data_IF_899503329905
#
_entry.id   IF_899503329905
#
_cell.length_a   1.000
_cell.length_b   1.000
_cell.length_c   1.000
_cell.angle_alpha   90.00
_cell.angle_beta   90.00
_cell.angle_gamma   90.00
#
_symmetry.space_group_name_H-M   'P 1'
#
loop_
_entity.id
_entity.type
_entity.pdbx_description
1 polymer ?
#
# COMPACT_ATOMS: atom_id res chain seq x y z
N UNK A 1 -19.77 5.25 10.28
CA UNK A 1 -20.13 4.03 9.40
C UNK A 1 -18.83 2.76 10.46
N UNK A 2 -17.76 3.14 10.45
CA UNK A 2 -17.41 1.48 11.39
C UNK A 2 -18.28 1.28 12.45
N UNK A 3 -18.48 2.59 13.29
CA UNK A 3 -19.25 2.52 14.92
C UNK A 3 -20.40 1.56 14.74
N UNK A 4 -20.96 1.95 13.80
CA UNK A 4 -22.52 1.92 13.38
C UNK A 4 -22.70 0.23 12.95
N UNK A 5 -21.60 -0.34 12.37
CA UNK A 5 -21.57 -1.74 11.47
C UNK A 5 -21.52 -1.87 12.65
N UNK A 6 -20.18 -1.98 13.21
CA UNK A 6 -19.88 -2.90 14.87
C UNK A 6 -20.84 -3.06 15.63
N UNK A 7 -21.82 -1.80 15.90
CA UNK A 7 -23.31 -2.12 16.64
C UNK A 7 -24.25 -2.97 15.87
N UNK A 8 -24.10 -3.29 14.93
CA UNK A 8 -24.75 -3.68 14.17
C UNK A 8 -24.42 -5.67 14.16
N UNK A 9 -22.84 -5.79 14.00
CA UNK A 9 -22.00 -7.11 14.00
C UNK A 9 -22.77 -7.59 15.34
N UNK A 10 -22.18 -6.39 16.61
CA UNK A 10 -22.53 -7.08 17.87
C UNK A 10 -24.23 -6.93 18.32
N UNK A 11 -25.15 -6.93 17.95
CA UNK A 11 -26.19 -7.40 17.61
C UNK A 11 -26.26 -8.83 17.09
N UNK A 12 -25.63 -9.19 16.33
CA UNK A 12 -26.04 -10.67 16.04
C UNK A 12 -24.93 -11.32 16.03
N UNK A 13 -24.13 -11.24 17.01
CA UNK A 13 -23.63 -11.72 18.01
C UNK A 13 -24.12 -12.45 19.50
N UNK A 14 -25.15 -11.30 19.68
CA UNK A 14 -26.02 -11.82 20.93
C UNK A 14 -25.30 -10.61 21.90
N UNK A 15 -24.75 -9.77 21.62
CA UNK A 15 -24.25 -8.67 22.55
C UNK A 15 -25.05 -7.64 22.86
N UNK A 16 -26.50 -7.90 23.41
CA UNK A 16 -27.14 -6.53 24.12
C UNK A 16 -26.57 -5.58 25.13
N UNK A 17 -26.41 -4.35 25.28
CA UNK A 17 -26.10 -3.59 25.92
C UNK A 17 -25.85 -3.42 27.37
N UNK A 18 -26.51 -4.50 28.16
CA UNK A 18 -26.39 -5.19 29.16
C UNK A 18 -25.69 -6.43 29.72
N UNK A 19 -24.05 -6.26 29.35
CA UNK A 19 -23.83 -6.57 30.54
C UNK A 19 -21.69 -6.89 30.06
N UNK A 20 -20.89 -6.29 31.19
CA UNK A 20 -19.73 -6.19 31.18
C UNK A 20 -19.11 -8.04 30.68
N UNK A 21 -19.79 -8.57 31.01
CA UNK A 21 -19.79 -10.55 31.33
C UNK A 21 -19.83 -10.90 29.84
N UNK A 22 -20.76 -10.05 28.54
CA UNK A 22 -20.92 -10.90 27.71
C UNK A 22 -19.60 -10.25 26.58
N UNK A 23 -19.04 -8.80 27.22
CA UNK A 23 -17.71 -8.39 26.36
C UNK A 23 -16.73 -9.38 26.55
N UNK A 24 -16.23 -9.87 27.55
CA UNK A 24 -14.89 -10.52 28.13
C UNK A 24 -15.30 -12.18 27.04
N UNK A 25 -16.30 -12.52 27.56
CA UNK A 25 -17.18 -13.49 27.00
C UNK A 25 -16.64 -13.35 25.32
N UNK A 26 -17.09 -12.64 24.77
CA UNK A 26 -16.53 -12.34 22.95
C UNK A 26 -14.89 -12.40 22.73
N UNK A 27 -14.33 -12.00 23.94
CA UNK A 27 -13.27 -11.85 23.67
C UNK A 27 -12.63 -13.23 23.52
N UNK A 28 -12.61 -13.62 24.78
CA UNK A 28 -12.46 -15.28 24.85
C UNK A 28 -12.69 -16.26 23.86
N UNK A 29 -14.06 -15.94 23.47
CA UNK A 29 -14.64 -16.70 21.80
C UNK A 29 -13.57 -16.48 20.58
N UNK A 30 -13.57 -15.09 20.71
CA UNK A 30 -12.25 -14.99 20.00
C UNK A 30 -11.08 -15.08 19.92
N UNK A 31 -10.50 -14.96 21.02
CA UNK A 31 -9.14 -15.77 21.12
C UNK A 31 -9.58 -17.09 20.77
N UNK A 32 -10.26 -17.84 21.76
CA UNK A 32 -10.61 -19.57 21.14
C UNK A 32 -10.48 -19.71 19.79
N UNK A 33 -11.32 -19.12 18.73
CA UNK A 33 -11.35 -18.99 17.32
C UNK A 33 -9.60 -19.00 16.80
N UNK A 34 -8.93 -18.08 17.43
CA UNK A 34 -7.56 -17.59 16.58
C UNK A 34 -6.62 -19.12 17.26
N UNK A 35 -6.86 -19.55 18.29
CA UNK A 35 -6.04 -20.71 18.40
C UNK A 35 -6.52 -22.02 17.71
N UNK A 36 -7.94 -21.65 17.40
CA UNK A 36 -8.50 -23.20 16.91
C UNK A 36 -7.77 -22.98 14.87
N UNK A 37 -8.04 -21.29 14.44
CA UNK A 37 -7.47 -21.36 13.00
C UNK A 37 -5.97 -21.79 13.06
N UNK A 38 -5.28 -21.68 14.01
CA UNK A 38 -3.68 -21.54 14.06
C UNK A 38 -3.08 -23.19 14.12
N UNK A 39 -4.01 -24.14 14.87
CA UNK A 39 -3.70 -25.42 15.00
C UNK A 39 -4.53 -26.00 13.36
N UNK A 40 -5.39 -25.31 12.72
CA UNK A 40 -5.58 -26.27 11.53
C UNK A 40 -5.02 -26.02 10.02
N UNK A 41 -4.58 -26.78 10.16
CA UNK A 41 -3.55 -27.23 8.86
C UNK A 41 -4.11 -27.16 7.28
N UNK A 42 -5.35 -26.83 7.23
CA UNK A 42 -5.77 -26.93 6.11
C UNK A 42 -6.90 -25.62 5.77
N UNK A 43 -7.06 -24.95 6.77
CA UNK A 43 -7.60 -23.72 6.75
C UNK A 43 -6.98 -22.84 5.37
N UNK A 44 -8.18 -22.66 4.33
CA UNK A 44 -7.95 -21.53 3.19
C UNK A 44 -7.43 -20.54 3.90
N UNK A 45 -6.33 -19.64 3.25
CA UNK A 45 -6.17 -18.54 3.62
C UNK A 45 -6.05 -18.19 5.27
N UNK A 46 -5.40 -19.07 6.21
CA UNK A 46 -5.59 -18.69 7.66
C UNK A 46 -5.04 -17.58 8.17
N UNK A 47 -4.10 -16.69 7.59
CA UNK A 47 -3.71 -15.90 8.27
C UNK A 47 -4.65 -14.68 8.15
N UNK A 48 -5.47 -14.64 6.76
CA UNK A 48 -6.40 -13.49 6.78
C UNK A 48 -7.66 -13.88 7.89
N UNK A 49 -7.72 -15.10 8.48
CA UNK A 49 -8.75 -15.72 8.99
C UNK A 49 -8.37 -15.29 10.43
N UNK A 50 -7.20 -15.45 10.37
CA UNK A 50 -6.74 -15.24 12.24
C UNK A 50 -6.15 -13.84 12.08
N UNK A 51 -5.85 -13.13 11.23
CA UNK A 51 -6.02 -11.26 10.95
C UNK A 51 -7.66 -10.90 11.59
N UNK A 52 -8.49 -11.57 10.50
CA UNK A 52 -10.04 -10.93 11.27
C UNK A 52 -10.19 -10.67 12.22
N UNK A 53 -10.27 -12.43 13.01
CA UNK A 53 -10.63 -12.32 14.40
C UNK A 53 -9.58 -11.33 15.47
N UNK A 54 -8.41 -11.44 15.14
CA UNK A 54 -7.49 -10.48 15.63
C UNK A 54 -8.15 -8.92 15.67
N UNK A 55 -8.62 -8.76 14.83
CA UNK A 55 -9.09 -7.33 14.23
C UNK A 55 -10.62 -7.22 15.31
N UNK A 56 -11.33 -8.13 15.03
CA UNK A 56 -12.81 -8.15 16.04
C UNK A 56 -12.19 -8.23 17.52
N UNK A 57 -11.35 -9.06 17.84
CA UNK A 57 -10.43 -8.27 19.75
C UNK A 57 -10.19 -7.17 19.66
N UNK A 58 -9.46 -6.35 18.37
CA UNK A 58 -9.15 -4.84 19.11
C UNK A 58 -10.25 -4.04 19.13
N UNK A 59 -11.34 -4.51 17.84
CA UNK A 59 -12.76 -3.49 18.18
C UNK A 59 -13.67 -4.35 19.39
N UNK A 60 -13.37 -4.93 20.12
CA UNK A 60 -14.02 -5.46 21.54
C UNK A 60 -13.07 -4.80 22.65
N UNK A 61 -11.98 -4.67 22.63
CA UNK A 61 -11.10 -3.85 23.26
C UNK A 61 -11.93 -2.71 23.73
N UNK A 62 -11.52 -1.83 22.31
CA UNK A 62 -11.35 -0.31 22.43
C UNK A 62 -13.38 -0.04 21.72
N UNK A 63 -13.81 -0.50 22.11
CA UNK A 63 -15.48 -0.51 22.18
C UNK A 63 -15.99 -0.12 20.71
N UNK A 64 -15.07 -0.44 19.97
CA UNK A 64 -15.38 0.05 18.35
C UNK A 64 -14.34 1.42 18.01
N UNK A 65 -13.88 1.76 18.74
CA UNK A 65 -12.65 2.78 18.47
C UNK A 65 -10.91 2.70 18.04
N UNK A 66 -11.41 2.19 16.62
CA UNK A 66 -10.13 1.90 16.37
C UNK A 66 -9.11 3.39 15.69
N UNK A 67 -8.02 3.76 15.95
CA UNK A 67 -6.84 4.13 15.42
C UNK A 67 -6.36 3.54 14.42
N UNK A 68 -6.08 4.26 13.21
CA UNK A 68 -5.27 4.05 11.81
C UNK A 68 -4.02 3.15 12.09
N UNK A 69 -3.55 3.57 13.40
CA UNK A 69 -1.91 3.39 14.09
C UNK A 69 -2.35 1.61 14.29
N UNK A 70 -3.81 1.31 15.36
CA UNK A 70 -4.22 -0.20 15.70
C UNK A 70 -4.37 -0.94 14.49
N UNK A 71 -4.51 -0.60 13.33
CA UNK A 71 -4.96 -0.95 12.13
C UNK A 71 -3.72 -1.90 11.61
N UNK A 72 -2.82 -0.68 11.39
CA UNK A 72 -1.34 -0.67 10.86
C UNK A 72 -0.41 -1.61 11.19
N UNK A 73 -0.08 -1.56 12.85
CA UNK A 73 0.23 -2.54 13.71
C UNK A 73 -0.44 -3.86 13.10
N UNK A 74 -1.88 -3.95 13.65
CA UNK A 74 -2.08 -5.32 13.27
C UNK A 74 -1.96 -5.96 11.99
N UNK A 75 -2.21 -5.60 11.01
CA UNK A 75 -2.00 -5.97 9.48
C UNK A 75 -0.15 -6.45 9.12
N UNK A 76 0.69 -5.50 9.83
CA UNK A 76 2.51 -5.59 9.91
C UNK A 76 3.09 -6.49 10.37
N UNK A 77 2.02 -6.69 11.94
CA UNK A 77 2.17 -7.71 12.88
C UNK A 77 2.47 -9.65 12.56
N UNK A 78 2.09 -9.11 11.46
CA UNK A 78 2.07 -10.63 11.05
C UNK A 78 3.23 -11.50 10.37
N UNK A 79 3.75 -10.12 9.96
CA UNK A 79 5.22 -10.68 8.82
C UNK A 79 6.16 -10.76 9.61
N UNK A 80 6.15 -10.21 11.37
CA UNK A 80 7.47 -10.44 12.14
C UNK A 80 7.59 -11.78 12.68
N UNK A 81 6.48 -12.95 12.54
CA UNK A 81 6.67 -14.06 13.52
C UNK A 81 7.10 -15.53 12.45
N UNK A 82 7.17 -14.75 10.99
CA UNK A 82 7.26 -15.99 10.21
C UNK A 82 9.50 -15.73 9.65
N UNK A 83 9.72 -14.50 10.05
CA UNK A 83 10.97 -14.38 9.88
C UNK A 83 12.49 -14.42 11.52
N UNK A 84 11.30 -15.36 12.04
CA UNK A 84 12.84 -15.95 13.11
C UNK A 84 12.78 -17.12 13.30
N UNK A 85 12.98 -17.71 12.58
CA UNK A 85 13.65 -18.88 12.14
C UNK A 85 14.42 -18.88 10.86
N UNK A 86 15.47 -18.90 10.54
CA UNK A 86 16.77 -18.75 9.82
C UNK A 86 16.92 -17.33 9.07
N UNK A 87 17.78 -16.69 9.22
CA UNK A 87 18.67 -16.13 8.93
C UNK A 87 19.75 -15.03 9.69
N UNK A 88 21.15 -15.42 9.75
CA UNK A 88 21.90 -14.45 11.05
C UNK A 88 22.34 -13.28 10.24
N UNK A 89 22.81 -12.25 10.50
CA UNK A 89 22.93 -10.91 10.81
C UNK A 89 23.95 -10.99 9.22
N UNK A 90 23.68 -9.63 8.61
CA UNK A 90 24.61 -8.99 7.71
C UNK A 90 24.28 -7.65 8.26
N UNK A 91 24.93 -6.44 8.48
CA UNK A 91 25.23 -5.21 8.20
C UNK A 91 25.75 -4.53 6.91
N UNK A 92 24.84 -3.99 6.05
CA UNK A 92 25.69 -2.76 4.98
C UNK A 92 23.96 -2.34 4.62
N UNK A 93 24.45 -1.09 5.19
CA UNK A 93 24.73 -0.26 3.82
C UNK A 93 25.22 -0.33 2.55
N UNK A 94 24.71 -0.55 1.83
CA UNK A 94 24.66 -0.17 0.27
C UNK A 94 23.67 0.54 -0.64
N UNK A 95 23.87 1.75 -0.29
CA UNK A 95 23.77 2.42 -1.27
C UNK A 95 23.91 2.28 -2.74
N UNK A 96 23.04 1.83 -4.00
CA UNK A 96 23.78 1.96 -5.33
C UNK A 96 22.46 1.18 -5.79
N UNK A 97 22.15 2.33 -6.81
CA UNK A 97 21.57 2.23 -8.61
C UNK A 97 22.19 1.54 -9.29
N UNK A 98 21.29 1.36 -10.22
CA UNK A 98 21.81 0.75 -11.35
C UNK A 98 21.13 0.37 -12.20
N UNK A 99 20.98 0.85 -13.42
CA UNK A 99 21.78 1.23 -14.66
C UNK A 99 20.97 1.79 -15.80
N UNK A 100 21.12 3.08 -16.30
CA UNK A 100 21.30 3.29 -17.83
C UNK A 100 22.67 3.98 -17.65
N UNK A 101 23.36 3.24 -18.56
CA UNK A 101 24.74 3.73 -18.74
C UNK A 101 24.95 5.02 -19.44
N UNK A 102 25.87 5.76 -18.37
CA UNK A 102 26.74 7.14 -18.84
C UNK A 102 27.44 7.19 -18.19
N UNK A 103 29.01 8.08 -17.96
CA UNK A 103 29.60 8.76 -17.20
C UNK A 103 28.96 9.47 -15.90
N UNK A 104 28.86 8.92 -15.03
CA UNK A 104 28.11 9.27 -13.63
C UNK A 104 28.66 10.36 -13.63
N UNK A 105 28.76 11.37 -13.36
CA UNK A 105 28.80 12.86 -12.66
C UNK A 105 28.79 12.47 -11.34
N UNK A 106 29.93 13.28 -10.81
CA UNK A 106 29.66 13.55 -9.43
C UNK A 106 28.36 14.39 -8.97
N UNK A 107 27.94 14.20 -7.51
CA UNK A 107 27.17 15.34 -6.84
C UNK A 107 27.95 16.70 -7.01
N UNK A 108 28.78 17.06 -6.61
CA UNK A 108 29.44 18.33 -6.66
C UNK A 108 29.54 18.52 -8.15
N UNK A 109 29.41 18.01 -9.11
CA UNK A 109 29.64 18.63 -11.00
C UNK A 109 28.01 19.03 -11.09
N UNK A 110 27.18 18.17 -10.41
CA UNK A 110 25.82 18.40 -10.50
C UNK A 110 25.67 19.41 -10.31
N UNK A 111 25.56 19.76 -9.17
CA UNK A 111 25.53 20.72 -8.40
C UNK A 111 26.13 22.11 -8.76
N UNK A 112 27.51 22.01 -9.20
CA UNK A 112 28.55 22.81 -9.89
C UNK A 112 27.65 23.22 -11.05
N UNK A 113 27.08 22.79 -12.48
CA UNK A 113 26.53 23.67 -12.91
C UNK A 113 25.26 24.23 -12.92
N UNK A 114 24.26 23.33 -11.70
CA UNK A 114 23.13 24.05 -11.40
C UNK A 114 23.37 25.36 -10.54
N UNK A 115 24.30 25.51 -9.84
CA UNK A 115 24.85 27.37 -9.15
C UNK A 115 25.30 27.81 -10.94
N UNK A 116 25.90 27.72 -11.43
CA UNK A 116 26.05 28.28 -12.68
C UNK A 116 24.89 28.51 -13.75
N UNK A 117 24.14 28.06 -13.80
CA UNK A 117 22.42 28.43 -14.29
C UNK A 117 21.94 29.48 -13.10
N UNK A 118 21.88 28.81 -11.94
CA UNK A 118 21.08 30.24 -11.01
C UNK A 118 22.21 31.84 -11.28
N UNK A 119 23.53 31.57 -11.22
CA UNK A 119 24.06 32.63 -11.32
C UNK A 119 23.66 33.39 -12.67
N UNK A 120 24.20 32.75 -13.66
CA UNK A 120 22.90 33.13 -14.89
C UNK A 120 21.64 33.57 -14.80
N UNK A 121 20.93 33.65 -13.68
CA UNK A 121 19.42 33.86 -13.45
C UNK A 121 18.43 32.71 -13.91
N UNK A 122 18.77 32.20 -14.67
CA UNK A 122 18.21 31.02 -15.58
C UNK A 122 17.28 29.85 -14.31
N UNK A 123 17.07 30.47 -13.51
CA UNK A 123 16.08 29.32 -12.37
C UNK A 123 15.08 28.55 -13.52
N UNK A 124 14.31 28.90 -14.59
CA UNK A 124 13.87 27.65 -15.07
C UNK A 124 14.88 26.49 -15.33
N UNK A 125 15.74 26.76 -16.23
CA UNK A 125 16.52 25.74 -16.91
C UNK A 125 17.29 24.82 -15.60
N UNK A 126 17.48 26.00 -14.55
CA UNK A 126 18.29 25.46 -13.40
C UNK A 126 17.31 23.98 -12.68
N UNK A 127 16.08 24.66 -12.11
CA UNK A 127 14.86 23.64 -11.67
C UNK A 127 15.09 22.34 -12.69
N UNK A 128 14.82 22.63 -14.14
CA UNK A 128 14.87 21.33 -14.99
C UNK A 128 15.86 20.51 -15.02
N UNK A 129 17.26 21.22 -15.02
CA UNK A 129 18.89 20.56 -14.87
C UNK A 129 18.62 19.65 -13.37
N UNK A 130 18.04 20.35 -11.90
CA UNK A 130 18.34 19.65 -11.02
C UNK A 130 17.24 18.34 -11.20
N UNK A 131 15.92 18.58 -11.59
CA UNK A 131 14.80 17.37 -11.63
C UNK A 131 15.37 16.29 -12.54
N UNK A 132 16.10 16.44 -13.38
CA UNK A 132 16.53 15.50 -14.65
C UNK A 132 17.92 14.45 -14.11
N UNK A 133 18.15 15.21 -13.22
CA UNK A 133 19.86 14.60 -12.19
C UNK A 133 19.45 14.03 -10.96
N UNK A 134 18.26 14.44 -10.35
CA UNK A 134 18.23 13.81 -9.54
C UNK A 134 18.41 14.97 -8.24
N UNK A 135 18.67 16.00 -8.83
CA UNK A 135 18.91 16.54 -6.93
C UNK A 135 17.83 17.23 -6.49
N UNK A 136 16.61 16.47 -6.42
CA UNK A 136 15.57 16.80 -5.55
C UNK A 136 15.50 17.67 -5.14
N UNK A 137 15.80 17.66 -3.55
CA UNK A 137 16.30 18.61 -2.53
C UNK A 137 16.62 19.65 -3.01
N UNK A 138 17.53 20.32 -3.69
CA UNK A 138 17.94 21.53 -4.55
C UNK A 138 16.43 22.21 -5.48
N UNK A 139 16.00 21.35 -6.04
CA UNK A 139 15.00 21.44 -7.01
C UNK A 139 13.70 21.85 -6.35
N UNK A 140 13.46 21.15 -5.20
CA UNK A 140 12.30 21.53 -4.08
C UNK A 140 12.66 22.89 -3.35
N UNK A 141 13.57 22.96 -2.82
CA UNK A 141 13.95 24.07 -2.01
C UNK A 141 13.53 25.52 -3.18
N UNK A 142 14.48 25.44 -4.02
CA UNK A 142 14.34 26.58 -5.01
C UNK A 142 12.63 26.68 -5.49
N UNK A 143 12.20 25.53 -6.12
CA UNK A 143 10.70 25.44 -6.41
C UNK A 143 9.69 26.37 -5.29
N UNK A 144 10.32 26.13 -4.20
CA UNK A 144 9.54 26.91 -2.83
C UNK A 144 9.66 28.00 -3.08
N UNK A 145 10.76 28.79 -3.79
CA UNK A 145 11.07 30.42 -3.49
C UNK A 145 10.62 31.35 -4.94
N UNK A 146 9.97 30.36 -5.83
CA UNK A 146 9.60 30.59 -7.48
C UNK A 146 8.25 31.42 -6.94
N UNK A 147 7.31 30.10 -7.12
CA UNK A 147 6.02 30.62 -7.27
C UNK A 147 5.25 29.23 -6.74
N UNK A 148 4.12 29.00 -6.54
CA UNK A 148 3.10 27.92 -6.00
C UNK A 148 2.99 26.97 -7.03
N UNK A 149 3.22 27.48 -8.67
CA UNK A 149 2.47 26.48 -9.55
C UNK A 149 3.89 25.95 -9.54
N UNK A 150 5.11 26.91 -9.82
CA UNK A 150 6.03 26.04 -10.26
C UNK A 150 6.51 24.96 -8.90
N UNK A 151 6.28 25.30 -7.65
CA UNK A 151 6.27 23.84 -6.66
C UNK A 151 5.36 23.07 -6.76
N UNK A 152 4.33 23.20 -7.25
CA UNK A 152 3.63 22.03 -7.47
C UNK A 152 3.71 21.02 -8.50
N UNK A 153 4.24 21.70 -9.43
CA UNK A 153 5.08 20.90 -10.74
C UNK A 153 5.92 20.03 -10.51
N UNK A 154 7.02 20.74 -9.51
CA UNK A 154 8.28 19.85 -9.21
C UNK A 154 7.75 19.18 -8.64
N UNK A 155 6.95 19.32 -7.15
CA UNK A 155 6.47 18.17 -6.31
C UNK A 155 5.74 17.12 -7.23
N UNK A 156 4.72 17.39 -8.19
CA UNK A 156 4.00 16.10 -8.74
C UNK A 156 5.49 15.08 -9.47
N UNK A 157 6.18 15.87 -9.92
CA UNK A 157 7.07 15.26 -10.82
C UNK A 157 8.04 14.29 -9.82
N UNK A 158 8.20 15.05 -8.69
CA UNK A 158 9.35 14.00 -7.44
C UNK A 158 8.37 12.78 -7.60
N UNK A 159 7.31 13.18 -7.15
CA UNK A 159 6.30 11.97 -6.33
C UNK A 159 5.96 10.89 -7.53
N UNK A 160 5.84 10.75 -8.66
CA UNK A 160 5.53 10.23 -10.12
C UNK A 160 7.36 9.63 -9.97
N UNK A 161 8.50 10.37 -10.09
CA UNK A 161 9.68 9.78 -9.81
C UNK A 161 9.56 8.50 -8.96
N UNK A 162 9.13 8.25 -7.96
CA UNK A 162 9.22 7.34 -7.06
C UNK A 162 8.77 5.75 -8.02
N UNK A 163 9.35 4.48 -7.90
CA UNK A 163 8.69 3.38 -8.53
C UNK A 163 7.16 3.30 -8.45
N UNK A 164 6.66 2.14 -9.00
CA UNK A 164 5.21 2.28 -9.61
C UNK A 164 4.63 1.30 -8.28
N UNK A 165 5.60 0.79 -7.76
CA UNK A 165 5.08 -0.64 -6.45
C UNK A 165 6.27 -0.34 -5.28
N UNK A 166 6.24 1.45 -4.76
CA UNK A 166 6.85 1.53 -3.29
C UNK A 166 5.61 2.50 -2.87
N UNK A 167 5.73 1.98 -1.49
CA UNK A 167 4.36 2.37 -0.63
C UNK A 167 4.46 3.85 -0.36
N UNK A 168 5.41 4.77 -0.78
CA UNK A 168 5.90 6.12 -0.37
C UNK A 168 4.78 6.88 -1.74
N UNK A 169 5.24 5.97 -3.09
CA UNK A 169 4.44 6.63 -3.74
C UNK A 169 2.79 6.30 -3.91
N UNK A 170 2.18 5.67 -3.07
CA UNK A 170 0.82 5.00 -2.61
C UNK A 170 0.64 6.35 -1.50
N UNK A 171 1.69 6.43 -0.52
CA UNK A 171 1.10 7.66 0.45
C UNK A 171 1.15 8.78 -0.35
N UNK A 172 1.73 9.17 -1.10
CA UNK A 172 1.96 11.11 -1.88
C UNK A 172 0.72 10.73 -2.59
N UNK A 173 0.20 9.84 -3.48
CA UNK A 173 -1.21 9.81 -4.09
C UNK A 173 -2.39 10.02 -2.80
N UNK A 174 -2.32 9.18 -2.11
CA UNK A 174 -3.44 8.86 -1.16
C UNK A 174 -3.47 10.88 -0.56
N UNK A 175 -2.39 11.14 -0.22
CA UNK A 175 -2.15 12.42 0.34
C UNK A 175 -2.67 14.04 -0.19
N UNK A 176 -2.22 13.21 -1.68
CA UNK A 176 -2.94 14.15 -2.85
C UNK A 176 -4.44 14.28 -3.17
N UNK A 177 -5.17 13.24 -2.32
CA UNK A 177 -6.24 12.97 -2.45
C UNK A 177 -6.59 11.86 -4.37
N UNK A 178 -5.94 11.42 -4.61
CA UNK A 178 -5.68 10.61 -6.09
C UNK A 178 -5.82 9.40 -5.56
N UNK A 179 -6.62 8.48 -6.51
CA UNK A 179 -6.73 7.21 -6.08
C UNK A 179 -5.49 6.74 -6.30
N UNK A 180 -4.71 5.61 -5.64
CA UNK A 180 -3.80 4.84 -5.48
C UNK A 180 -3.59 4.24 -6.86
N UNK A 181 -2.15 3.97 -7.50
CA UNK A 181 -2.40 3.33 -8.65
C UNK A 181 -2.25 1.72 -8.28
N UNK A 182 -2.40 1.15 -6.97
CA UNK A 182 -1.94 -0.27 -6.63
C UNK A 182 -3.95 -0.37 -7.16
N UNK A 183 -4.68 0.60 -6.50
CA UNK A 183 -5.84 0.04 -6.26
C UNK A 183 -6.48 -0.03 -7.87
N UNK A 184 -6.18 1.18 -9.18
CA UNK A 184 -6.35 0.63 -10.43
C UNK A 184 -5.86 -0.40 -11.15
N UNK A 185 -4.86 -0.94 -10.51
CA UNK A 185 -4.08 -2.75 -10.85
C UNK A 185 -4.87 -3.51 -10.96
N UNK A 186 -5.54 -3.34 -9.81
CA UNK A 186 -6.54 -4.75 -9.04
C UNK A 186 -8.04 -4.48 -9.66
N UNK A 187 -8.34 -3.40 -10.20
CA UNK A 187 -9.57 -2.88 -10.73
C UNK A 187 -9.10 -3.60 -12.35
N UNK A 188 -8.16 -3.23 -12.91
CA UNK A 188 -8.01 -3.50 -14.20
C UNK A 188 -7.57 -5.12 -14.29
N UNK A 189 -7.25 -5.59 -13.53
CA UNK A 189 -6.52 -6.71 -13.41
C UNK A 189 -8.13 -7.74 -13.55
N UNK A 190 -8.83 -7.17 -12.42
CA UNK A 190 -10.50 -7.62 -12.27
C UNK A 190 -11.17 -8.04 -13.59
N UNK A 191 -11.20 -6.42 -14.14
CA UNK A 191 -11.72 -6.86 -15.59
C UNK A 191 -11.29 -7.16 -17.00
N UNK A 192 -9.44 -7.78 -16.23
CA UNK A 192 -9.05 -8.74 -17.48
C UNK A 192 -9.75 -10.26 -17.30
N UNK A 193 -9.54 -10.56 -15.72
CA UNK A 193 -10.26 -12.03 -15.49
C UNK A 193 -11.89 -12.08 -16.31
N UNK A 194 -12.25 -10.99 -15.94
CA UNK A 194 -14.06 -11.10 -16.38
C UNK A 194 -14.22 -11.33 -17.82
N UNK A 195 -13.07 -10.35 -19.07
CA UNK A 195 -13.16 -10.55 -20.01
C UNK A 195 -12.93 -12.02 -20.45
N UNK A 196 -11.38 -12.35 -19.84
CA UNK A 196 -11.07 -13.71 -20.24
C UNK A 196 -12.71 -15.19 -19.75
N UNK A 197 -12.79 -14.83 -18.80
CA UNK A 197 -14.22 -15.46 -18.85
C UNK A 197 -14.98 -15.58 -19.39
N UNK A 198 -15.72 -14.41 -19.76
CA UNK A 198 -16.76 -14.30 -21.06
C UNK A 198 -16.49 -14.96 -22.40
N UNK A 199 -14.64 -14.69 -22.68
CA UNK A 199 -14.57 -15.47 -23.90
C UNK A 199 -14.72 -17.19 -23.88
N UNK A 200 -14.27 -17.10 -22.29
CA UNK A 200 -14.56 -19.00 -22.10
C UNK A 200 -15.59 -19.30 -22.40
N UNK A 201 -17.13 -18.60 -21.92
CA UNK A 201 -17.87 -19.14 -21.99
C UNK A 201 -18.52 -19.09 -23.33
N UNK A 202 -18.23 -18.16 -23.93
CA UNK A 202 -18.58 -18.16 -25.75
C UNK A 202 -17.86 -19.39 -26.04
N UNK A 203 -17.00 -19.35 -26.23
CA UNK A 203 -16.05 -21.09 -26.58
C UNK A 203 -16.87 -21.78 -25.91
N UNK A 204 -17.23 -22.04 -25.11
CA UNK A 204 -17.70 -23.06 -24.33
C UNK A 204 -19.06 -23.59 -25.22
N UNK A 205 -19.69 -22.13 -25.41
CA UNK A 205 -21.33 -22.23 -25.51
C UNK A 205 -20.91 -22.62 -27.46
N UNK A 206 -19.92 -21.94 -27.88
CA UNK A 206 -19.89 -22.40 -29.47
C UNK A 206 -20.00 -23.95 -29.74
N UNK A 207 -18.70 -23.86 -28.73
CA UNK A 207 -18.27 -25.89 -29.21
C UNK A 207 -19.72 -26.88 -28.80
N UNK A 208 -20.22 -26.57 -27.77
CA UNK A 208 -21.51 -27.07 -27.33
C UNK A 208 -22.70 -26.99 -28.64
N UNK A 209 -22.60 -26.12 -29.01
CA UNK A 209 -23.67 -25.60 -30.48
C UNK A 209 -23.31 -26.52 -31.70
N UNK A 210 -22.24 -26.84 -31.58
CA UNK A 210 -21.36 -27.51 -33.00
C UNK A 210 -21.19 -29.13 -32.69
N UNK A 211 -21.49 -29.58 -31.51
CA UNK A 211 -21.62 -30.57 -31.25
C UNK A 211 -22.74 -31.43 -31.68
N UNK A 212 -22.98 -32.34 -32.92
CA UNK A 212 -24.27 -32.43 -33.56
C UNK A 212 -24.81 -33.71 -32.31
N UNK A 213 -26.03 -33.60 -32.09
CA UNK A 213 -26.75 -34.50 -30.82
C UNK A 213 -26.59 -35.85 -31.97
N UNK A 214 -25.86 -36.96 -31.50
CA UNK A 214 -26.26 -38.33 -32.01
C UNK A 214 -27.28 -38.97 -31.21
#
# INVERSE_FOLDING_TARGET
>A
MLQTWFRGLLRLLGYTARASSSKNYLINFCSRKIKSAEKEPGLFDRDSVILLWRLLVVLLKQNGSIVGQDIAELLLSERRESNTSNHGGHDAEETITNTASGPVKSEEELTGHFRELLLYGSTKEALEWAMSHGLWGHALFLASKVDARTYANVMMRFANGLTMNDPLQTLYQLMSGRQPAAVTLLFIIFIIIIFIIIIIIIIIIIINCFQPVA
#
